data_IF_775253237399
#
_entry.id   IF_775253237399
#
_cell.length_a   1.000
_cell.length_b   1.000
_cell.length_c   1.000
_cell.angle_alpha   90.00
_cell.angle_beta   90.00
_cell.angle_gamma   90.00
#
_symmetry.space_group_name_H-M   'P 1'
#
loop_
_entity.id
_entity.type
_entity.pdbx_description
1 polymer ?
#
# COMPACT_ATOMS: atom_id res chain seq x y z
N UNK A 1 24.17 -12.34 24.26
CA UNK A 1 23.69 -13.20 23.49
C UNK A 1 22.90 -11.74 21.89
N UNK A 2 23.89 -11.52 21.40
CA UNK A 2 23.14 -10.20 20.41
C UNK A 2 21.93 -10.64 20.17
N UNK A 3 20.85 -9.70 19.78
CA UNK A 3 19.35 -9.74 19.33
C UNK A 3 19.37 -10.00 17.46
N UNK A 4 18.50 -10.81 17.17
CA UNK A 4 18.53 -10.84 15.48
C UNK A 4 18.44 -9.46 14.49
N UNK A 5 17.69 -8.75 15.29
CA UNK A 5 17.06 -7.18 14.89
C UNK A 5 17.79 -6.34 16.01
N UNK A 6 18.11 -5.10 14.86
CA UNK A 6 18.41 -4.80 13.59
C UNK A 6 19.96 -5.97 13.27
N UNK A 7 19.98 -6.15 12.30
CA UNK A 7 20.79 -7.19 11.34
C UNK A 7 21.82 -5.90 10.90
N UNK A 8 21.42 -4.67 10.68
CA UNK A 8 22.35 -3.80 9.75
C UNK A 8 23.01 -2.85 10.90
N UNK A 9 22.69 -2.22 12.53
CA UNK A 9 23.82 -2.08 13.49
C UNK A 9 23.53 -2.57 14.43
N UNK A 10 24.55 -3.21 14.82
CA UNK A 10 25.42 -4.05 15.74
C UNK A 10 25.04 -3.35 17.36
N UNK A 11 25.65 -2.25 17.15
CA UNK A 11 25.67 -1.37 18.58
C UNK A 11 23.66 -1.06 19.01
N UNK A 12 23.11 -1.42 18.39
CA UNK A 12 21.85 -1.18 18.21
C UNK A 12 20.93 -2.32 18.47
N UNK A 13 21.88 -3.39 17.83
CA UNK A 13 21.27 -5.20 17.96
C UNK A 13 21.66 -4.97 19.65
N UNK A 14 22.18 -4.70 20.48
CA UNK A 14 22.62 -4.83 21.76
C UNK A 14 21.69 -4.11 23.11
N UNK A 15 20.90 -3.43 22.55
CA UNK A 15 19.97 -2.59 23.17
C UNK A 15 18.82 -3.62 23.70
N UNK A 16 18.90 -3.75 25.09
CA UNK A 16 17.94 -4.49 25.86
C UNK A 16 16.35 -3.81 25.53
N UNK A 17 16.37 -2.45 25.60
CA UNK A 17 15.36 -2.04 25.68
C UNK A 17 14.09 -2.25 24.39
N UNK A 18 13.15 -1.61 24.15
CA UNK A 18 12.73 -1.56 23.47
C UNK A 18 12.44 -0.20 22.55
N UNK A 19 13.64 0.40 22.68
CA UNK A 19 13.99 1.43 21.82
C UNK A 19 14.80 1.01 20.41
N UNK A 20 15.86 -0.35 20.89
CA UNK A 20 15.82 -1.06 19.58
C UNK A 20 15.07 -1.48 18.34
N UNK A 21 13.74 -1.73 19.19
CA UNK A 21 12.85 -1.65 17.98
C UNK A 21 12.11 -0.61 17.09
N UNK A 22 11.94 0.71 17.64
CA UNK A 22 12.07 1.85 17.05
C UNK A 22 12.95 2.69 16.56
N UNK A 23 14.27 2.71 16.73
CA UNK A 23 15.54 2.82 16.33
C UNK A 23 15.60 1.96 15.04
N UNK A 24 15.81 1.01 15.28
CA UNK A 24 15.56 -0.34 13.87
C UNK A 24 14.93 -0.51 12.71
N UNK A 25 13.96 0.19 13.17
CA UNK A 25 12.81 0.17 11.82
C UNK A 25 12.87 2.34 11.51
N UNK A 26 13.39 3.00 12.39
CA UNK A 26 13.51 4.46 11.65
C UNK A 26 14.88 4.82 10.65
N UNK A 27 15.78 3.21 11.04
CA UNK A 27 16.71 3.59 10.74
C UNK A 27 17.07 2.74 9.67
N UNK A 28 16.62 2.14 8.74
CA UNK A 28 16.19 0.86 8.51
C UNK A 28 16.43 1.06 6.77
N UNK A 29 16.23 2.31 5.93
CA UNK A 29 16.98 3.01 5.03
C UNK A 29 17.80 4.05 4.95
N UNK A 30 18.13 4.55 6.41
CA UNK A 30 19.85 5.03 6.24
C UNK A 30 20.64 4.47 6.00
N UNK A 31 20.95 3.64 4.76
CA UNK A 31 21.85 2.85 4.39
C UNK A 31 23.23 3.24 4.67
N UNK A 32 23.35 4.79 4.58
CA UNK A 32 24.82 4.74 5.03
C UNK A 32 25.59 4.66 6.39
N UNK A 33 24.58 4.71 7.24
CA UNK A 33 24.79 4.15 8.87
C UNK A 33 24.77 2.73 8.82
N UNK A 34 24.40 2.25 8.26
CA UNK A 34 24.79 0.64 8.61
C UNK A 34 26.04 0.33 8.52
N UNK A 35 26.54 -0.81 9.68
CA UNK A 35 27.85 -1.12 9.95
C UNK A 35 28.11 -2.03 8.53
N UNK A 36 29.48 -1.46 8.12
CA UNK A 36 30.18 -2.49 7.07
C UNK A 36 29.71 -1.81 5.80
N UNK A 37 29.15 -0.88 5.24
CA UNK A 37 28.58 -0.29 3.90
C UNK A 37 29.66 0.19 3.74
N UNK A 38 29.89 -0.36 2.20
CA UNK A 38 30.68 0.45 1.09
C UNK A 38 30.08 0.87 0.16
N UNK A 39 30.75 1.94 -0.45
CA UNK A 39 30.12 3.06 -1.39
C UNK A 39 29.33 2.11 -2.55
N UNK A 40 30.31 1.32 -2.90
CA UNK A 40 29.80 0.40 -4.49
C UNK A 40 28.46 -0.34 -3.78
N UNK A 41 28.31 -1.14 -2.23
CA UNK A 41 27.14 -1.76 -1.72
C UNK A 41 26.36 -0.81 -1.61
N UNK A 42 26.46 0.28 -1.14
CA UNK A 42 25.32 1.47 -1.11
C UNK A 42 24.83 1.84 -2.48
N UNK A 43 25.31 1.85 -3.57
CA UNK A 43 25.04 2.06 -4.34
C UNK A 43 23.73 0.78 -5.20
N UNK A 44 24.24 -0.86 -5.20
CA UNK A 44 23.97 -1.86 -5.36
C UNK A 44 22.65 -1.77 -5.07
N UNK A 45 22.52 -1.77 -3.24
CA UNK A 45 21.18 -1.39 -2.69
C UNK A 45 20.08 -0.57 -2.95
N UNK A 46 20.91 0.61 -3.18
CA UNK A 46 19.64 1.62 -3.47
C UNK A 46 19.56 1.36 -4.79
N UNK A 47 20.02 1.02 -5.62
CA UNK A 47 20.19 0.61 -7.25
C UNK A 47 18.43 -0.46 -7.31
N UNK A 48 19.13 -1.51 -6.71
CA UNK A 48 17.69 -2.85 -6.15
C UNK A 48 16.45 -2.19 -5.42
N UNK A 49 16.54 -1.24 -4.65
CA UNK A 49 15.40 -0.82 -3.86
C UNK A 49 14.48 -0.12 -5.08
N UNK A 50 15.25 0.06 -5.93
CA UNK A 50 14.53 1.38 -7.12
C UNK A 50 13.66 0.54 -7.61
N UNK A 51 14.34 -0.45 -8.26
CA UNK A 51 13.15 -1.92 -8.76
C UNK A 51 12.03 -1.95 -7.99
N UNK A 52 12.54 -2.79 -6.59
CA UNK A 52 11.14 -3.04 -5.65
C UNK A 52 10.43 -1.28 -5.61
N UNK A 53 10.90 -0.35 -5.57
CA UNK A 53 9.62 0.92 -5.75
C UNK A 53 9.12 0.88 -6.94
N UNK A 54 9.79 1.05 -8.09
CA UNK A 54 8.75 0.87 -9.61
C UNK A 54 8.31 -0.42 -9.05
N UNK A 55 8.69 -1.26 -8.93
CA UNK A 55 7.55 -2.91 -9.09
C UNK A 55 5.71 -2.31 -8.23
N UNK A 56 6.46 -1.89 -7.17
CA UNK A 56 5.32 -1.46 -6.12
C UNK A 56 4.39 -0.45 -7.06
N UNK A 57 4.92 0.50 -7.71
CA UNK A 57 3.51 1.09 -8.87
C UNK A 57 3.05 0.69 -9.52
N UNK A 58 3.63 -0.57 -10.50
CA UNK A 58 3.23 -0.88 -11.19
C UNK A 58 1.82 -2.33 -11.00
N UNK A 59 2.15 -2.61 -9.55
CA UNK A 59 1.03 -3.36 -8.70
C UNK A 59 0.37 -2.73 -8.34
N UNK A 60 0.23 -1.52 -7.35
CA UNK A 60 -0.60 -0.15 -7.52
C UNK A 60 -1.46 -0.17 -8.55
N UNK A 61 -1.04 0.37 -9.72
CA UNK A 61 -1.70 0.75 -10.78
C UNK A 61 -2.63 -0.10 -11.00
N UNK A 62 -1.68 -1.46 -11.53
CA UNK A 62 -2.74 -2.49 -11.84
C UNK A 62 -3.85 -3.21 -11.04
N UNK A 63 -3.66 -2.71 -9.91
CA UNK A 63 -4.80 -3.01 -8.80
C UNK A 63 -6.08 -2.12 -8.97
N UNK A 64 -5.54 -0.89 -9.18
CA UNK A 64 -6.80 0.33 -9.41
C UNK A 64 -7.03 -0.13 -10.76
N UNK A 65 -6.64 -0.49 -11.86
CA UNK A 65 -7.37 -1.08 -13.17
C UNK A 65 -8.27 -2.03 -12.73
N UNK A 66 -7.58 -3.19 -11.94
CA UNK A 66 -8.13 -4.42 -11.83
C UNK A 66 -9.64 -4.05 -11.48
N UNK A 67 -9.65 -3.78 -10.11
CA UNK A 67 -10.75 -3.22 -9.23
C UNK A 67 -11.74 -3.09 -10.29
N UNK A 68 -11.46 -1.62 -10.76
CA UNK A 68 -12.34 -0.79 -12.07
C UNK A 68 -12.77 -1.52 -12.85
N UNK A 69 -12.40 -2.42 -13.46
CA UNK A 69 -12.40 -3.17 -14.74
C UNK A 69 -13.24 -4.59 -14.00
N UNK A 70 -13.27 -5.28 -12.46
CA UNK A 70 -13.97 -6.40 -11.94
C UNK A 70 -14.90 -6.00 -11.67
N UNK A 71 -15.18 -4.81 -10.36
CA UNK A 71 -15.99 -4.29 -9.77
C UNK A 71 -16.97 -3.06 -10.25
N UNK A 72 -16.23 -2.23 -10.73
CA UNK A 72 -16.09 -0.96 -10.94
C UNK A 72 -17.57 -0.57 -11.96
N UNK A 73 -18.16 0.17 -12.38
CA UNK A 73 -19.19 0.67 -13.45
C UNK A 73 -18.28 1.43 -14.45
N UNK A 74 -17.43 1.67 -14.90
CA UNK A 74 -16.27 2.46 -16.10
C UNK A 74 -17.41 2.08 -17.42
N UNK A 75 -17.78 1.21 -17.69
CA UNK A 75 -18.65 1.56 -19.08
C UNK A 75 -19.89 2.07 -18.74
N UNK A 76 -20.83 1.78 -17.94
CA UNK A 76 -21.53 3.29 -17.23
C UNK A 76 -21.32 4.70 -16.91
N UNK A 77 -20.47 4.88 -16.59
CA UNK A 77 -20.00 6.40 -15.98
C UNK A 77 -19.19 6.47 -17.40
N UNK A 78 -18.56 6.61 -18.50
CA UNK A 78 -18.40 6.24 -20.04
C UNK A 78 -19.54 6.91 -20.42
N UNK A 79 -20.78 6.59 -20.26
CA UNK A 79 -21.67 6.99 -21.16
C UNK A 79 -22.85 7.93 -20.53
N UNK A 80 -22.32 8.23 -19.15
CA UNK A 80 -23.34 9.47 -18.02
C UNK A 80 -22.33 9.78 -17.48
N UNK A 81 -21.16 10.26 -17.32
CA UNK A 81 -19.68 10.92 -16.40
C UNK A 81 -20.85 11.92 -15.53
N UNK A 82 -21.51 13.18 -15.83
CA UNK A 82 -21.80 13.70 -15.20
C UNK A 82 -22.78 13.85 -14.06
N UNK A 83 -23.67 12.14 -13.91
CA UNK A 83 -24.61 11.66 -13.08
C UNK A 83 -24.30 10.27 -12.49
N UNK A 84 -23.47 9.45 -13.09
CA UNK A 84 -22.93 8.05 -12.68
C UNK A 84 -21.66 8.83 -12.14
N UNK A 85 -21.96 8.16 -10.57
CA UNK A 85 -21.09 7.95 -9.79
C UNK A 85 -19.36 7.16 -9.80
N UNK A 86 -18.38 7.17 -10.48
CA UNK A 86 -17.71 6.06 -10.49
C UNK A 86 -17.56 5.07 -8.92
N UNK A 87 -17.28 4.02 -9.14
CA UNK A 87 -17.37 3.01 -8.66
C UNK A 87 -15.39 2.27 -8.15
N UNK A 88 -15.25 2.45 -6.94
CA UNK A 88 -14.04 2.07 -6.38
C UNK A 88 -13.63 0.65 -6.98
N UNK A 89 -14.12 -0.41 -5.76
CA UNK A 89 -14.14 -1.48 -5.65
C UNK A 89 -15.60 -1.96 -4.61
N UNK A 90 -15.36 -3.34 -4.64
CA UNK A 90 -16.79 -3.74 -3.92
C UNK A 90 -15.87 -3.81 -2.38
N UNK A 91 -16.64 -4.04 -1.45
CA UNK A 91 -16.89 -3.76 0.27
C UNK A 91 -16.74 -5.02 0.40
N UNK A 92 -16.25 -5.80 0.93
CA UNK A 92 -16.13 -7.03 2.18
C UNK A 92 -15.73 -6.94 3.72
N UNK A 93 -17.18 -6.22 4.34
CA UNK A 93 -16.45 -6.31 5.87
C UNK A 93 -17.96 -7.53 6.58
N UNK A 94 -17.52 -8.47 7.04
CA UNK A 94 -18.51 -9.07 7.74
C UNK A 94 -18.94 -8.02 9.33
N UNK A 95 -18.76 -7.44 9.47
CA UNK A 95 -19.20 -6.86 10.97
C UNK A 95 -19.86 -5.64 10.10
N UNK A 96 -20.50 -5.53 9.20
CA UNK A 96 -21.09 -4.41 8.88
C UNK A 96 -22.66 -5.42 8.95
N UNK A 97 -23.88 -4.45 9.53
CA UNK A 97 -24.87 -4.76 10.20
C UNK A 97 -25.53 -4.04 8.92
N UNK A 98 -27.30 -4.60 8.71
CA UNK A 98 -28.19 -4.01 7.63
C UNK A 98 -28.13 -2.78 6.98
N UNK A 99 -27.95 -2.07 7.99
CA UNK A 99 -28.34 -0.43 7.66
C UNK A 99 -27.13 0.37 7.24
N UNK A 100 -26.25 -0.52 7.20
CA UNK A 100 -24.62 -0.46 6.66
C UNK A 100 -24.43 -0.36 5.24
N UNK A 101 -24.91 -1.69 4.93
CA UNK A 101 -25.29 -3.06 3.47
C UNK A 101 -25.80 -1.99 3.33
N UNK A 102 -27.32 -1.79 2.99
CA UNK A 102 -28.45 -0.72 2.55
C UNK A 102 -27.52 1.05 2.17
N UNK A 103 -26.65 1.41 3.31
CA UNK A 103 -26.30 3.15 3.09
C UNK A 103 -25.01 2.53 2.07
N UNK A 104 -24.27 1.08 1.53
CA UNK A 104 -23.16 1.57 0.94
C UNK A 104 -23.69 0.69 -0.14
N UNK A 105 -24.79 0.32 -0.72
CA UNK A 105 -25.12 -0.37 -1.47
C UNK A 105 -25.95 1.11 -2.79
N UNK A 106 -24.83 1.73 -3.07
CA UNK A 106 -25.16 3.04 -4.18
C UNK A 106 -24.25 2.65 -5.60
N UNK A 107 -24.45 3.79 -6.08
CA UNK A 107 -23.82 4.24 -7.61
C UNK A 107 -24.60 3.17 -8.34
N UNK A 108 -25.74 2.75 -8.19
CA UNK A 108 -26.54 1.30 -9.44
C UNK A 108 -26.04 -0.11 -9.22
N UNK A 109 -25.27 -0.13 -7.87
CA UNK A 109 -24.38 -1.08 -7.73
C UNK A 109 -25.64 -2.15 -7.04
N UNK A 110 -25.41 -3.74 -7.28
CA UNK A 110 -25.71 -4.57 -6.63
C UNK A 110 -25.26 -4.79 -5.13
N UNK A 111 -24.60 -4.99 -4.81
CA UNK A 111 -23.76 -4.80 -4.08
C UNK A 111 -23.38 -3.37 -2.96
N UNK A 112 -22.22 -3.86 -1.41
CA UNK A 112 -21.72 -2.97 -0.98
C UNK A 112 -19.97 -2.73 -1.98
N UNK A 113 -20.35 -1.31 -2.14
CA UNK A 113 -19.16 -0.35 -3.02
C UNK A 113 -18.66 0.87 -2.08
N UNK A 114 -17.90 1.62 -2.67
CA UNK A 114 -16.62 2.47 -2.40
C UNK A 114 -16.91 3.63 -3.39
N UNK A 115 -17.47 4.71 -3.23
CA UNK A 115 -16.91 5.99 -4.56
C UNK A 115 -16.08 6.11 -4.79
N UNK A 116 -15.73 6.61 -5.99
CA UNK A 116 -14.51 6.93 -5.84
C UNK A 116 -13.67 8.25 -6.47
N UNK A 117 -13.12 8.81 -6.14
CA UNK A 117 -12.57 9.98 -5.89
C UNK A 117 -11.06 10.56 -6.43
N UNK A 118 -10.52 9.35 -7.19
CA UNK A 118 -8.96 9.91 -7.33
C UNK A 118 -9.15 10.20 -9.15
N UNK A 119 -9.96 10.30 -9.38
CA UNK A 119 -10.08 10.69 -10.85
C UNK A 119 -9.55 9.79 -12.36
N UNK A 120 -9.28 8.53 -12.03
CA UNK A 120 -9.07 7.25 -12.74
C UNK A 120 -9.79 7.04 -13.93
N UNK A 121 -11.13 7.43 -13.73
CA UNK A 121 -12.21 6.86 -14.12
C UNK A 121 -12.15 8.24 -15.66
#
# INVERSE_FOLDING_TARGET
MALRFPRFIQGLAQDPTTHRIWFGIANAHDLESHDYITEERLYQNIFASHFGQLAIIFLWTSENLFHVAWQGNFQSSVQDPLHVRPIANALWDPHFGHPTVEAFTRGGALGLVNIFYSGVY
#
